data_IF_847150632005
#
_entry.id   IF_847150632005
#
_cell.length_a   1.000
_cell.length_b   1.000
_cell.length_c   1.000
_cell.angle_alpha   90.00
_cell.angle_beta   90.00
_cell.angle_gamma   90.00
#
_symmetry.space_group_name_H-M   'P 1'
#
loop_
_entity.id
_entity.type
_entity.pdbx_description
1 polymer ?
#
# COMPACT_ATOMS: atom_id res chain seq x y z
N UNK A 1 47.79 -4.84 4.91
CA UNK A 1 46.59 -4.14 5.16
C UNK A 1 45.65 -5.12 5.09
N UNK A 2 45.09 -6.00 5.78
CA UNK A 2 43.91 -7.56 5.57
C UNK A 2 42.79 -6.68 4.87
N UNK A 3 42.46 -6.73 3.72
CA UNK A 3 40.69 -6.63 3.11
C UNK A 3 40.27 -7.24 3.87
N UNK A 4 39.02 -6.90 4.74
CA UNK A 4 37.41 -7.36 5.48
C UNK A 4 37.52 -7.79 3.98
N UNK A 5 37.10 -9.06 3.70
CA UNK A 5 36.40 -9.54 2.51
C UNK A 5 34.76 -9.85 3.10
N UNK A 6 34.25 -8.74 2.86
CA UNK A 6 32.41 -9.27 2.99
C UNK A 6 31.84 -10.22 2.50
N UNK A 7 32.00 -11.12 3.70
CA UNK A 7 31.02 -12.32 3.32
C UNK A 7 29.74 -11.96 3.08
N UNK A 8 29.37 -11.77 1.92
CA UNK A 8 27.66 -11.23 1.42
C UNK A 8 26.72 -12.61 1.90
N UNK A 9 25.75 -12.36 2.28
CA UNK A 9 24.77 -12.93 2.83
C UNK A 9 23.71 -13.36 1.44
N UNK A 10 24.25 -14.29 0.77
CA UNK A 10 23.19 -14.47 -0.77
C UNK A 10 22.34 -14.68 -0.33
N UNK A 11 21.53 -15.70 0.67
CA UNK A 11 20.34 -15.53 0.65
C UNK A 11 19.95 -14.53 1.41
N UNK A 12 19.82 -13.51 2.00
CA UNK A 12 19.30 -12.24 2.00
C UNK A 12 19.60 -11.47 0.81
N UNK A 13 20.36 -12.34 0.33
CA UNK A 13 20.29 -10.66 -1.36
C UNK A 13 19.38 -11.58 -2.13
N UNK A 14 18.87 -12.74 -2.08
CA UNK A 14 17.91 -13.38 -2.79
C UNK A 14 16.63 -12.66 -2.42
N UNK A 15 16.28 -12.77 -1.26
CA UNK A 15 15.17 -12.84 -0.82
C UNK A 15 15.03 -11.19 -0.71
N UNK A 16 16.03 -9.93 -0.69
CA UNK A 16 15.58 -9.17 -0.77
C UNK A 16 15.53 -8.74 -2.39
N UNK A 17 15.87 -9.51 -3.47
CA UNK A 17 16.11 -9.10 -4.82
C UNK A 17 14.42 -9.29 -5.14
N UNK A 18 13.91 -10.44 -4.68
CA UNK A 18 12.29 -11.42 -4.89
C UNK A 18 11.86 -9.86 -4.17
N UNK A 19 11.59 -9.32 -2.97
CA UNK A 19 11.12 -8.28 -2.30
C UNK A 19 11.17 -7.23 -3.21
N UNK A 20 11.98 -7.02 -3.86
CA UNK A 20 12.16 -5.79 -4.48
C UNK A 20 11.61 -5.80 -6.25
N UNK A 21 11.49 -6.61 -6.55
CA UNK A 21 11.00 -6.96 -7.58
C UNK A 21 9.37 -6.99 -7.44
N UNK A 22 8.71 -7.57 -6.14
CA UNK A 22 7.60 -7.32 -5.82
C UNK A 22 7.02 -5.61 -5.15
N UNK A 23 7.74 -5.21 -4.89
CA UNK A 23 7.94 -3.77 -4.58
C UNK A 23 7.92 -3.02 -6.11
N UNK A 24 8.59 -3.04 -7.13
CA UNK A 24 8.26 -2.19 -8.05
C UNK A 24 7.01 -2.89 -8.83
N UNK A 25 6.76 -4.10 -8.59
CA UNK A 25 4.85 -4.33 -9.43
C UNK A 25 3.78 -3.60 -8.54
N UNK A 26 4.21 -3.41 -7.05
CA UNK A 26 3.30 -2.66 -5.99
C UNK A 26 3.14 -0.85 -6.71
N UNK A 27 4.48 -0.25 -6.81
CA UNK A 27 4.36 0.56 -7.06
C UNK A 27 3.87 0.96 -8.70
N UNK A 28 4.41 0.02 -9.78
CA UNK A 28 4.10 -0.05 -11.22
C UNK A 28 2.10 0.37 -11.16
N UNK A 29 1.67 -0.59 -10.33
CA UNK A 29 0.64 -0.93 -10.01
C UNK A 29 -0.24 0.44 -9.28
N UNK A 30 -0.05 0.77 -8.18
CA UNK A 30 -0.35 2.21 -7.86
C UNK A 30 -0.25 3.51 -8.62
N UNK A 31 1.03 3.73 -9.13
CA UNK A 31 0.98 4.65 -10.67
C UNK A 31 0.08 4.22 -11.54
N UNK A 32 -0.24 3.19 -12.08
CA UNK A 32 -1.34 2.89 -13.45
C UNK A 32 -2.29 3.42 -12.88
N UNK A 33 -2.67 2.39 -11.54
CA UNK A 33 -4.36 2.86 -10.79
C UNK A 33 -4.48 4.71 -10.24
N UNK A 34 -3.77 5.58 -10.30
CA UNK A 34 -3.24 7.01 -10.03
C UNK A 34 -3.66 7.40 -11.54
N UNK A 35 -3.16 7.27 -12.31
CA UNK A 35 -3.04 7.59 -13.82
C UNK A 35 -4.21 7.30 -14.22
N UNK A 36 -5.41 6.51 -14.40
CA UNK A 36 -6.32 5.95 -14.65
C UNK A 36 -7.52 6.13 -13.89
N UNK A 37 -7.35 6.46 -12.81
CA UNK A 37 -8.59 7.06 -12.20
C UNK A 37 -9.09 8.40 -11.52
N UNK A 38 -10.07 9.19 -11.29
CA UNK A 38 -10.59 10.08 -10.94
C UNK A 38 -11.00 10.02 -9.49
N UNK A 39 -10.41 11.17 -8.72
CA UNK A 39 -11.10 11.76 -7.74
C UNK A 39 -12.54 12.67 -7.56
N UNK A 40 -13.31 12.09 -6.53
CA UNK A 40 -14.70 12.89 -6.06
C UNK A 40 -14.86 12.52 -4.05
N UNK A 41 -15.38 13.08 -4.01
CA UNK A 41 -16.24 13.03 -2.55
C UNK A 41 -16.83 12.40 -2.26
N UNK A 42 -16.61 11.35 -1.74
CA UNK A 42 -17.97 10.13 -1.22
C UNK A 42 -18.33 11.08 0.40
N UNK A 43 -19.73 10.38 0.75
CA UNK A 43 -20.23 10.21 2.20
C UNK A 43 -20.01 9.08 2.72
N UNK A 44 -19.56 9.00 3.83
CA UNK A 44 -20.02 7.82 4.59
C UNK A 44 -21.79 7.83 5.15
N UNK A 45 -22.16 6.61 5.10
CA UNK A 45 -24.05 6.53 4.85
C UNK A 45 -24.03 5.22 5.91
N UNK A 46 -23.13 4.53 6.39
CA UNK A 46 -23.84 3.51 7.26
C UNK A 46 -22.04 3.60 8.14
N UNK A 47 -21.82 2.86 9.26
CA UNK A 47 -20.83 2.33 9.86
C UNK A 47 -21.28 0.57 9.83
N UNK A 48 -20.90 -0.52 8.84
CA UNK A 48 -21.24 -1.72 9.34
C UNK A 48 -21.02 -2.41 10.13
N UNK A 49 -19.79 -1.94 10.92
CA UNK A 49 -19.28 -2.60 11.74
C UNK A 49 -18.34 -2.05 12.98
N UNK A 50 -18.70 -1.33 13.35
CA UNK A 50 -18.29 -0.18 14.06
C UNK A 50 -17.50 0.73 13.38
N UNK A 51 -16.86 1.99 13.97
CA UNK A 51 -15.80 3.21 13.18
C UNK A 51 -15.04 2.40 12.35
N UNK A 52 -14.60 1.52 11.95
CA UNK A 52 -13.63 1.44 11.28
C UNK A 52 -14.05 0.33 9.91
N UNK A 53 -15.01 0.43 9.89
CA UNK A 53 -15.56 -0.13 8.69
C UNK A 53 -16.59 0.34 8.13
N UNK A 54 -16.65 1.83 7.91
CA UNK A 54 -17.77 2.68 6.62
C UNK A 54 -17.60 1.98 5.73
N UNK A 55 -19.44 2.42 5.61
CA UNK A 55 -19.71 2.29 4.04
C UNK A 55 -20.01 3.68 3.72
N UNK A 56 -19.33 4.14 2.07
CA UNK A 56 -19.20 5.00 1.39
C UNK A 56 -19.98 4.91 0.37
N UNK A 57 -20.55 5.85 0.24
CA UNK A 57 -21.22 6.35 -0.87
C UNK A 57 -20.76 7.47 -2.11
N UNK A 58 -20.50 7.81 -3.19
CA UNK A 58 -20.27 8.87 -4.04
C UNK A 58 -21.21 8.64 -5.13
N UNK A 59 -20.92 9.72 -6.41
CA UNK A 59 -21.50 9.32 -7.20
C UNK A 59 -20.65 9.92 -8.45
N UNK A 60 -20.45 9.10 -9.40
CA UNK A 60 -18.96 8.63 -10.48
C UNK A 60 -19.82 10.22 -11.47
N UNK A 61 -19.08 10.80 -11.94
CA UNK A 61 -18.87 11.58 -12.99
C UNK A 61 -20.12 11.39 -13.97
N UNK A 62 -20.44 10.46 -14.21
CA UNK A 62 -21.34 9.67 -15.13
C UNK A 62 -22.92 9.90 -14.50
N UNK A 63 -22.78 10.05 -12.91
CA UNK A 63 -24.31 9.91 -12.66
C UNK A 63 -24.98 8.76 -11.86
N UNK A 64 -23.86 7.90 -11.79
CA UNK A 64 -24.16 6.72 -11.16
C UNK A 64 -23.72 6.78 -9.90
N UNK A 65 -24.77 6.43 -8.84
CA UNK A 65 -24.40 6.28 -7.34
C UNK A 65 -23.73 4.60 -7.45
N UNK A 66 -22.64 4.94 -6.58
CA UNK A 66 -21.78 3.49 -5.94
C UNK A 66 -21.55 3.64 -4.15
N UNK A 67 -21.59 2.33 -4.19
CA UNK A 67 -21.39 2.43 -2.96
C UNK A 67 -19.90 1.35 -2.44
N UNK A 68 -19.20 1.50 -1.33
CA UNK A 68 -18.37 0.38 -1.35
C UNK A 68 -17.81 0.30 0.18
N UNK A 69 -17.36 -0.47 0.76
CA UNK A 69 -16.76 -0.41 2.06
C UNK A 69 -15.23 -0.40 2.00
N UNK A 70 -15.41 1.02 3.32
CA UNK A 70 -14.16 1.51 3.12
C UNK A 70 -13.21 1.05 4.41
N UNK A 71 -12.07 1.11 4.74
CA UNK A 71 -11.16 0.58 5.43
C UNK A 71 -10.32 1.62 6.21
N UNK A 72 -9.85 1.27 7.31
CA UNK A 72 -8.30 2.29 7.89
C UNK A 72 -9.01 3.77 8.20
N UNK A 73 -9.85 4.26 8.47
CA UNK A 73 -10.15 5.29 8.56
C UNK A 73 -11.45 5.53 9.81
N UNK A 74 -10.64 6.37 10.93
CA UNK A 74 -12.10 6.48 11.98
C UNK A 74 -12.86 7.39 11.20
N UNK A 75 -13.87 7.48 10.91
CA UNK A 75 -15.30 8.25 10.51
C UNK A 75 -16.42 8.35 11.26
N UNK A 76 -17.39 9.04 11.31
CA UNK A 76 -18.79 9.30 11.44
C UNK A 76 -19.42 9.31 9.98
N UNK A 77 -20.90 8.69 10.51
CA UNK A 77 -22.12 8.79 9.50
C UNK A 77 -22.19 10.23 9.10
N UNK A 78 -22.26 10.40 7.83
CA UNK A 78 -22.21 12.20 7.01
C UNK A 78 -20.97 12.69 6.88
N UNK A 79 -19.67 12.25 7.36
CA UNK A 79 -18.57 12.85 7.20
C UNK A 79 -18.16 12.55 5.36
N UNK A 80 -17.72 13.90 4.81
CA UNK A 80 -17.63 13.74 2.88
C UNK A 80 -15.90 13.29 3.37
N UNK A 81 -15.51 11.86 2.63
CA UNK A 81 -14.39 11.32 2.73
C UNK A 81 -13.89 11.46 0.92
N UNK A 82 -12.42 11.80 0.69
CA UNK A 82 -12.17 11.43 -0.78
C UNK A 82 -11.74 10.20 -0.94
N UNK A 83 -12.51 10.13 -2.89
CA UNK A 83 -13.10 8.80 -3.00
C UNK A 83 -12.27 9.26 -4.14
N UNK A 84 -11.54 7.84 -4.58
CA UNK A 84 -11.23 7.80 -6.02
C UNK A 84 -11.03 6.46 -6.38
N UNK A 85 -11.36 5.93 -7.45
CA UNK A 85 -12.17 5.14 -8.81
C UNK A 85 -11.56 5.28 -9.95
N UNK A 86 -11.73 4.31 -10.64
CA UNK A 86 -11.42 3.84 -12.72
C UNK A 86 -12.90 3.87 -12.67
N UNK A 87 -12.35 4.78 -13.96
CA UNK A 87 -13.99 5.11 -14.51
C UNK A 87 -14.98 4.08 -15.16
N UNK A 88 -14.16 2.88 -16.16
CA UNK A 88 -14.37 2.00 -16.33
C UNK A 88 -15.28 0.80 -15.69
N UNK A 89 -14.68 1.20 -14.29
CA UNK A 89 -14.87 0.11 -12.94
C UNK A 89 -15.41 0.41 -11.61
N UNK A 90 -16.22 1.73 -11.81
CA UNK A 90 -15.78 2.46 -10.62
C UNK A 90 -16.20 1.93 -8.77
N UNK A 91 -17.01 0.71 -9.00
CA UNK A 91 -17.34 -0.43 -7.79
C UNK A 91 -16.21 -1.10 -7.30
N UNK A 92 -16.01 -1.73 -8.43
CA UNK A 92 -14.33 -2.63 -8.65
C UNK A 92 -13.17 -1.53 -7.71
N UNK A 93 -13.14 -1.04 -8.04
CA UNK A 93 -12.12 -0.11 -8.14
C UNK A 93 -11.85 1.05 -7.19
N UNK A 94 -13.07 1.77 -6.50
CA UNK A 94 -13.21 2.46 -5.56
C UNK A 94 -12.28 2.42 -4.47
N UNK A 95 -11.77 3.43 -4.05
CA UNK A 95 -10.65 3.51 -2.87
C UNK A 95 -11.17 4.67 -1.93
N UNK A 96 -10.87 5.06 -0.65
CA UNK A 96 -10.49 6.35 0.03
C UNK A 96 -9.16 6.55 0.13
N UNK A 97 -9.33 8.03 -0.96
CA UNK A 97 -7.84 8.76 -1.69
C UNK A 97 -7.10 9.59 -0.51
N UNK A 98 -6.91 8.53 0.66
CA UNK A 98 -5.46 9.03 1.68
C UNK A 98 -4.39 8.33 1.29
N UNK A 99 -3.18 9.16 1.78
CA UNK A 99 -1.71 8.92 1.25
C UNK A 99 -1.84 7.35 2.17
N UNK A 100 -1.99 7.17 3.63
CA UNK A 100 -2.07 5.75 3.94
C UNK A 100 -2.32 4.73 3.20
N UNK A 101 -4.01 4.85 3.08
CA UNK A 101 -4.59 4.09 2.14
C UNK A 101 -3.51 3.29 0.66
N UNK A 102 -3.22 4.78 0.02
CA UNK A 102 -2.52 4.77 -1.25
C UNK A 102 -0.84 3.80 -1.12
N UNK A 103 -0.39 3.92 -0.22
CA UNK A 103 0.76 3.66 0.19
C UNK A 103 1.46 3.38 1.18
N UNK A 104 0.92 2.79 2.14
CA UNK A 104 1.50 2.28 3.08
C UNK A 104 2.01 1.24 2.86
N UNK A 105 1.10 -0.15 2.03
CA UNK A 105 1.78 -1.36 1.80
C UNK A 105 2.86 -0.99 1.09
N UNK A 106 2.79 -0.32 0.18
CA UNK A 106 4.25 -0.03 -1.22
C UNK A 106 5.47 0.51 0.25
N UNK A 107 5.47 1.18 0.85
CA UNK A 107 6.23 1.41 1.92
C UNK A 107 6.82 0.82 2.57
N UNK A 108 5.62 -0.31 3.31
CA UNK A 108 6.56 -1.44 3.93
C UNK A 108 7.37 -1.82 3.18
N UNK A 109 6.49 -2.86 2.10
CA UNK A 109 7.49 -3.47 1.25
C UNK A 109 9.14 -2.61 0.77
N UNK A 110 9.15 -1.54 0.29
CA UNK A 110 10.02 -0.76 0.26
C UNK A 110 11.30 -0.90 1.09
N UNK A 111 10.58 -0.66 2.39
CA UNK A 111 11.45 -0.96 3.77
C UNK A 111 12.14 -2.13 4.10
N UNK A 112 11.63 -3.34 3.63
CA UNK A 112 11.80 -4.48 3.61
C UNK A 112 12.70 -4.86 2.86
N UNK A 113 12.35 -4.77 1.24
CA UNK A 113 13.72 -4.51 0.12
C UNK A 113 14.91 -3.88 1.01
N UNK A 114 14.65 -2.46 1.27
CA UNK A 114 16.21 -1.97 1.52
C UNK A 114 16.44 -2.67 2.84
N UNK A 115 15.96 -3.16 4.04
CA UNK A 115 16.68 -3.76 5.40
C UNK A 115 17.39 -5.30 4.66
N UNK A 116 16.87 -5.79 3.84
CA UNK A 116 17.09 -7.04 3.09
C UNK A 116 18.18 -7.18 2.57
N UNK A 117 18.41 -6.13 1.21
CA UNK A 117 19.26 -6.04 0.90
C UNK A 117 20.73 -5.47 1.22
N UNK A 118 20.31 -4.44 1.89
CA UNK A 118 21.42 -3.43 3.25
C UNK A 118 21.80 -4.61 4.04
N UNK A 119 21.20 -5.71 4.73
CA UNK A 119 21.85 -7.08 5.65
C UNK A 119 22.52 -8.29 4.48
N UNK A 120 21.98 -8.31 2.88
CA UNK A 120 22.74 -9.09 2.68
C UNK A 120 24.10 -8.22 1.60
N UNK A 121 24.35 -7.25 1.93
CA UNK A 121 25.35 -6.33 1.62
C UNK A 121 26.55 -6.22 2.60
N UNK A 122 25.93 -6.14 3.84
CA UNK A 122 26.63 -6.07 4.44
C UNK A 122 27.10 -7.17 5.72
N UNK A 123 26.80 -8.35 5.40
CA UNK A 123 27.14 -9.86 5.65
C UNK A 123 26.46 -10.02 7.38
N UNK A 124 25.77 -9.04 7.67
CA UNK A 124 25.36 -9.36 9.08
C UNK A 124 24.68 -10.65 8.98
N UNK A 125 25.36 -11.59 9.74
CA UNK A 125 25.00 -13.01 9.86
C UNK A 125 23.44 -12.32 11.07
N UNK A 126 22.34 -12.68 10.79
CA UNK A 126 21.40 -13.08 11.92
C UNK A 126 21.28 -14.25 12.80
N UNK A 127 22.96 -14.04 13.25
CA UNK A 127 23.44 -15.45 14.72
C UNK A 127 23.15 -14.29 15.66
N UNK A 128 21.81 -14.64 16.33
CA UNK A 128 22.53 -13.88 17.94
C UNK A 128 23.47 -14.63 18.42
N UNK A 129 24.45 -13.55 18.49
CA UNK A 129 25.56 -14.23 19.60
C UNK A 129 25.51 -14.73 21.11
N UNK A 130 24.87 -15.73 20.81
CA UNK A 130 24.55 -16.43 22.22
C UNK A 130 26.29 -16.90 22.70
N UNK A 131 26.78 -16.09 23.63
CA UNK A 131 27.78 -16.28 24.60
C UNK A 131 28.03 -17.62 25.07
#
# INVERSE_FOLDING_TARGET
>A
MASKVHKFNYFALLLGLCVAIGTLISLSDRLAFIKSSVATQGTVIRLNHGERHPEISFVTQGGEHVSFPGSFVSVEVGDSVPVRYVPTKPRETAEIDTFTNMWLETLILAAFTVALLYGGLTGQSFRPKYG
#
